data_IF_070449949298
#
_entry.id   IF_070449949298
#
_cell.length_a   1.000
_cell.length_b   1.000
_cell.length_c   1.000
_cell.angle_alpha   90.00
_cell.angle_beta   90.00
_cell.angle_gamma   90.00
#
_symmetry.space_group_name_H-M   'P 1'
#
loop_
_entity.id
_entity.type
_entity.pdbx_description
1 polymer ?
#
# COMPACT_ATOMS: atom_id res chain seq x y z
N UNK A 1 22.49 -21.21 -15.23
CA UNK A 1 23.34 -21.70 -16.30
C UNK A 1 22.66 -22.18 -18.21
N UNK A 2 21.78 -23.06 -18.04
CA UNK A 2 21.36 -22.52 -19.43
C UNK A 2 20.71 -21.19 -20.12
N UNK A 3 19.93 -20.83 -19.38
CA UNK A 3 19.94 -19.09 -20.48
C UNK A 3 21.27 -18.11 -20.15
N UNK A 4 21.78 -18.45 -19.37
CA UNK A 4 23.49 -17.94 -19.32
C UNK A 4 24.06 -18.58 -20.45
N UNK A 5 24.38 -19.52 -20.99
CA UNK A 5 24.75 -20.50 -21.82
C UNK A 5 23.94 -19.84 -23.37
N UNK A 6 23.10 -19.47 -23.17
CA UNK A 6 22.23 -18.99 -24.65
C UNK A 6 22.80 -17.61 -24.72
N UNK A 7 22.87 -16.72 -23.56
CA UNK A 7 23.66 -15.43 -23.66
C UNK A 7 24.47 -15.29 -24.07
N UNK A 8 25.40 -16.30 -23.54
CA UNK A 8 26.96 -16.28 -24.14
C UNK A 8 27.08 -16.68 -25.35
N UNK A 9 26.40 -17.73 -25.93
CA UNK A 9 26.33 -17.93 -27.43
C UNK A 9 26.03 -17.19 -28.09
N UNK A 10 24.95 -16.23 -28.11
CA UNK A 10 24.72 -15.09 -28.74
C UNK A 10 25.43 -14.09 -28.70
N UNK A 11 25.69 -13.75 -27.50
CA UNK A 11 26.72 -12.69 -27.62
C UNK A 11 28.09 -13.11 -28.86
N UNK A 12 28.73 -14.25 -28.65
CA UNK A 12 29.82 -15.17 -29.40
C UNK A 12 29.77 -14.52 -31.27
N UNK A 13 28.18 -15.40 -31.35
CA UNK A 13 27.49 -14.93 -32.48
C UNK A 13 27.41 -13.77 -33.48
N UNK A 14 27.24 -12.74 -32.31
CA UNK A 14 26.89 -11.52 -32.63
C UNK A 14 28.19 -10.41 -33.03
N UNK A 15 29.74 -11.41 -31.79
CA UNK A 15 31.28 -10.70 -32.27
C UNK A 15 31.46 -11.41 -33.28
N UNK A 16 31.23 -12.30 -33.75
CA UNK A 16 31.43 -13.36 -35.05
C UNK A 16 30.96 -12.69 -36.43
N UNK A 17 29.89 -12.39 -36.41
CA UNK A 17 29.25 -11.05 -37.19
C UNK A 17 29.94 -10.44 -37.37
N UNK A 18 30.30 -9.21 -36.21
CA UNK A 18 31.00 -8.24 -36.95
C UNK A 18 32.40 -8.03 -37.25
N UNK A 19 32.74 -9.26 -36.80
CA UNK A 19 34.35 -9.88 -37.31
C UNK A 19 34.34 -9.82 -38.51
N UNK A 20 33.04 -10.76 -39.41
CA UNK A 20 33.14 -10.87 -40.77
C UNK A 20 32.85 -9.98 -41.76
N UNK A 21 31.67 -8.69 -40.99
CA UNK A 21 31.60 -7.44 -41.48
C UNK A 21 32.57 -7.06 -41.74
N UNK A 22 33.62 -6.86 -40.42
CA UNK A 22 34.75 -5.87 -40.82
C UNK A 22 35.97 -6.66 -42.04
N UNK A 23 35.83 -7.88 -41.58
CA UNK A 23 36.95 -8.15 -42.89
C UNK A 23 36.28 -8.07 -44.13
N UNK A 24 35.09 -8.20 -44.62
CA UNK A 24 34.13 -7.92 -45.55
C UNK A 24 34.97 -6.50 -46.20
N UNK A 25 34.58 -5.62 -45.57
CA UNK A 25 34.79 -4.00 -45.46
C UNK A 25 36.54 -3.69 -45.80
N UNK A 26 37.31 -4.41 -45.54
CA UNK A 26 38.77 -4.95 -45.20
C UNK A 26 39.18 -5.22 -47.00
N UNK A 27 38.75 -6.03 -46.78
CA UNK A 27 38.22 -6.76 -48.75
C UNK A 27 38.13 -5.83 -49.63
N UNK A 28 37.06 -5.12 -49.70
CA UNK A 28 36.25 -4.03 -50.35
C UNK A 28 37.48 -2.77 -50.44
N UNK A 29 37.74 -2.50 -49.09
CA UNK A 29 38.62 -1.68 -49.30
C UNK A 29 40.81 -1.86 -49.95
N UNK A 30 40.93 -3.30 -50.07
CA UNK A 30 41.94 -3.67 -50.88
C UNK A 30 41.92 -3.83 -52.20
N UNK A 31 40.31 -4.01 -52.74
CA UNK A 31 40.46 -4.43 -54.39
C UNK A 31 39.87 -2.94 -54.60
N UNK A 32 39.27 -1.89 -54.01
CA UNK A 32 39.17 -0.61 -54.62
C UNK A 32 40.59 -0.09 -54.63
N UNK A 33 41.73 -0.10 -53.73
CA UNK A 33 42.82 0.39 -53.63
C UNK A 33 43.80 -0.01 -54.90
N UNK A 34 43.50 -1.66 -55.26
CA UNK A 34 44.29 -2.07 -56.10
C UNK A 34 43.09 -1.53 -58.01
N UNK A 35 41.81 -1.27 -57.80
CA UNK A 35 41.41 -0.86 -59.04
C UNK A 35 42.16 0.61 -59.23
N UNK A 36 42.34 1.52 -58.32
CA UNK A 36 42.75 2.69 -58.49
C UNK A 36 44.05 2.45 -58.86
N UNK A 37 45.34 1.74 -58.39
CA UNK A 37 46.68 1.50 -59.02
C UNK A 37 46.52 0.86 -60.09
N UNK A 38 45.87 0.25 -61.19
CA UNK A 38 45.68 -0.12 -62.44
C UNK A 38 45.10 0.77 -63.02
N UNK A 39 44.05 1.69 -62.54
CA UNK A 39 44.02 3.12 -63.25
C UNK A 39 45.14 3.86 -63.81
N UNK A 40 45.85 3.77 -62.37
CA UNK A 40 47.02 4.71 -62.49
C UNK A 40 48.07 4.21 -63.63
N UNK A 41 48.18 3.22 -63.88
CA UNK A 41 48.92 2.23 -64.56
C UNK A 41 48.74 2.51 -65.88
N UNK A 42 47.61 2.17 -66.36
CA UNK A 42 46.71 2.82 -67.70
C UNK A 42 46.89 4.17 -67.73
N UNK A 43 46.55 5.01 -67.45
CA UNK A 43 47.06 6.12 -67.55
C UNK A 43 48.45 6.62 -67.73
N UNK A 44 49.41 6.22 -66.75
CA UNK A 44 50.85 6.10 -67.39
C UNK A 44 51.26 5.89 -68.39
N UNK A 45 50.70 4.40 -68.60
CA UNK A 45 51.27 3.61 -70.49
C UNK A 45 50.79 4.26 -71.51
N UNK A 46 49.19 4.97 -71.54
CA UNK A 46 48.88 5.84 -72.24
C UNK A 46 49.08 7.24 -72.40
N UNK A 47 49.81 7.91 -71.87
CA UNK A 47 51.36 8.67 -71.86
C UNK A 47 52.22 8.47 -72.60
N UNK A 48 52.62 7.28 -72.21
CA UNK A 48 53.48 6.61 -72.67
C UNK A 48 54.06 6.64 -74.14
N UNK A 49 52.89 5.87 -74.38
CA UNK A 49 52.69 5.35 -75.74
C UNK A 49 51.98 7.11 -76.91
N UNK A 50 51.61 8.13 -76.33
CA UNK A 50 51.61 9.04 -77.20
C UNK A 50 52.59 9.94 -77.33
N UNK A 51 53.66 9.74 -76.22
CA UNK A 51 54.97 10.58 -76.40
C UNK A 51 55.90 9.67 -77.53
N UNK A 52 55.88 8.43 -77.40
CA UNK A 52 56.84 7.38 -78.26
C UNK A 52 56.20 7.64 -79.58
N UNK A 53 55.18 8.07 -79.81
CA UNK A 53 54.27 8.35 -81.35
C UNK A 53 54.69 9.78 -81.85
N UNK A 54 54.61 11.06 -80.87
CA UNK A 54 55.14 11.98 -81.14
C UNK A 54 56.38 12.15 -81.26
N UNK A 55 57.32 11.27 -81.02
CA UNK A 55 58.68 11.48 -81.27
C UNK A 55 59.17 10.76 -82.61
N UNK A 56 58.49 9.47 -82.74
CA UNK A 56 58.19 8.88 -84.38
C UNK A 56 57.60 10.00 -84.93
N UNK A 57 56.99 10.68 -85.09
CA UNK A 57 56.59 11.61 -85.85
C UNK A 57 57.56 12.69 -86.08
N UNK A 58 57.87 13.27 -85.27
CA UNK A 58 59.00 14.31 -85.21
C UNK A 58 60.73 13.33 -86.29
N UNK A 59 60.74 12.59 -85.72
CA UNK A 59 61.92 11.41 -86.59
C UNK A 59 61.47 10.75 -88.13
N UNK A 60 60.28 11.46 -88.64
CA UNK A 60 59.79 11.14 -89.91
C UNK A 60 59.71 12.25 -90.48
N UNK A 61 59.67 13.76 -89.69
CA UNK A 61 59.59 14.76 -90.37
C UNK A 61 60.80 15.37 -90.59
N UNK A 62 61.48 14.96 -89.84
CA UNK A 62 63.33 15.30 -90.18
C UNK A 62 64.29 15.03 -91.08
N UNK A 63 63.37 13.37 -91.20
CA UNK A 63 63.99 12.36 -92.10
C UNK A 63 63.44 13.27 -93.90
N UNK A 64 62.01 13.14 -94.05
CA UNK A 64 61.72 14.13 -94.84
C UNK A 64 62.12 15.21 -94.99
N UNK A 65 62.36 16.13 -94.53
CA UNK A 65 62.72 17.57 -94.49
C UNK A 65 64.46 17.47 -95.09
N UNK A 66 65.21 16.45 -94.81
CA UNK A 66 66.75 15.89 -95.43
C UNK A 66 66.52 15.46 -96.63
N UNK A 67 65.69 15.04 -96.87
CA UNK A 67 65.48 14.45 -98.23
C UNK A 67 65.17 15.08 -99.43
N UNK A 68 64.48 16.30 -99.11
CA UNK A 68 64.20 17.90 -99.75
C UNK A 68 65.44 18.48 -100.15
N UNK A 69 66.19 18.90 -98.78
CA UNK A 69 67.19 19.17 -99.20
C UNK A 69 68.41 18.91 -100.02
N UNK A 70 68.38 17.41 -99.71
CA UNK A 70 69.36 16.55 -100.94
C UNK A 70 69.04 16.89 -102.88
N UNK A 71 67.67 16.79 -102.10
CA UNK A 71 66.86 16.54 -104.10
C UNK A 71 67.11 18.43 -105.00
N UNK A 72 67.01 19.39 -103.62
CA UNK A 72 67.36 20.86 -104.51
C UNK A 72 68.78 21.41 -104.70
N UNK A 73 69.77 20.25 -104.28
CA UNK A 73 70.86 20.58 -104.44
C UNK A 73 71.38 19.96 -105.49
N UNK A 74 70.45 18.85 -105.96
CA UNK A 74 71.28 17.96 -107.02
C UNK A 74 70.62 18.66 -108.55
N UNK A 75 69.56 19.72 -108.56
CA UNK A 75 68.93 20.58 -109.27
C UNK A 75 70.13 21.66 -109.60
N UNK A 76 70.47 22.24 -108.75
CA UNK A 76 71.45 23.38 -108.64
C UNK A 76 72.68 22.78 -109.40
N UNK A 77 73.26 21.45 -109.10
CA UNK A 77 74.47 21.22 -109.58
C UNK A 77 73.81 20.80 -111.58
N UNK A 78 73.27 20.77 -111.61
CA UNK A 78 72.37 20.70 -113.27
C UNK A 78 72.42 22.03 -113.83
N UNK A 79 72.31 23.03 -113.19
CA UNK A 79 72.59 24.40 -113.78
C UNK A 79 73.43 25.16 -114.18
N UNK A 80 74.53 24.66 -113.28
CA UNK A 80 75.76 25.22 -113.50
C UNK A 80 76.84 24.96 -114.53
N UNK A 81 76.73 24.18 -114.91
CA UNK A 81 77.05 23.27 -115.63
C UNK A 81 77.26 23.62 -117.36
N UNK A 82 76.02 24.31 -117.34
CA UNK A 82 75.23 24.74 -118.96
C UNK A 82 75.79 26.20 -119.05
N UNK A 83 76.64 26.95 -118.38
CA UNK A 83 76.81 28.55 -118.24
C UNK A 83 78.22 28.94 -118.87
N UNK A 84 78.90 27.61 -118.67
CA UNK A 84 80.28 27.68 -119.34
C UNK A 84 80.53 27.67 -120.99
N UNK A 85 79.83 27.25 -121.36
CA UNK A 85 79.54 26.96 -122.63
C UNK A 85 79.20 27.79 -124.48
N UNK A 86 79.54 29.20 -123.94
CA UNK A 86 79.33 30.49 -124.86
C UNK A 86 80.11 31.53 -125.51
N UNK A 87 81.39 31.36 -124.70
CA UNK A 87 82.52 32.56 -124.30
C UNK A 87 83.51 32.04 -125.35
N UNK A 88 83.48 31.24 -126.08
CA UNK A 88 84.36 31.40 -127.27
C UNK A 88 84.15 30.74 -128.44
N UNK A 89 83.16 32.38 -129.02
CA UNK A 89 83.45 32.35 -130.58
C UNK A 89 83.49 33.66 -131.32
N UNK A 90 84.00 34.38 -130.64
CA UNK A 90 84.42 35.92 -131.77
C UNK A 90 85.44 36.78 -131.75
N UNK A 91 86.70 36.57 -131.59
CA UNK A 91 87.73 37.19 -132.17
C UNK A 91 88.94 36.76 -132.86
N UNK A 92 88.94 36.42 -134.02
CA UNK A 92 89.97 36.05 -135.33
C UNK A 92 89.50 36.54 -136.48
N UNK A 93 90.12 37.48 -136.88
CA UNK A 93 89.52 38.01 -138.47
C UNK A 93 89.93 39.37 -138.47
N UNK A 94 90.81 39.80 -138.52
CA UNK A 94 91.63 40.63 -139.89
C UNK A 94 92.73 41.40 -139.53
N UNK A 95 93.67 40.19 -140.02
CA UNK A 95 95.27 40.20 -140.25
C UNK A 95 94.56 40.06 -141.98
N UNK A 96 95.35 40.98 -142.86
CA UNK A 96 95.82 41.54 -144.11
C UNK A 96 95.70 42.21 -144.65
N UNK A 97 97.06 43.07 -145.29
CA UNK A 97 97.30 43.49 -146.27
C UNK A 97 97.01 44.81 -146.44
N UNK A 98 98.02 45.55 -146.17
CA UNK A 98 98.46 46.43 -147.10
C UNK A 98 99.87 47.00 -146.51
N UNK A 99 100.77 45.94 -146.42
CA UNK A 99 102.60 46.53 -146.62
C UNK A 99 102.53 47.12 -147.30
N UNK A 100 103.31 48.27 -147.34
CA UNK A 100 104.76 48.97 -147.93
C UNK A 100 104.75 50.25 -148.31
N UNK A 101 105.59 50.73 -147.13
CA UNK A 101 106.45 51.92 -147.80
C UNK A 101 106.47 52.93 -148.90
N UNK A 102 106.64 53.90 -148.54
CA UNK A 102 106.81 54.93 -148.95
C UNK A 102 106.31 56.10 -148.91
N UNK A 103 105.92 57.05 -147.50
CA UNK A 103 106.55 58.50 -147.61
C UNK A 103 107.02 58.35 -145.74
N UNK A 104 107.96 57.94 -145.50
CA UNK A 104 108.74 58.01 -144.29
C UNK A 104 108.99 59.50 -143.73
N UNK A 105 107.61 59.62 -143.79
CA UNK A 105 108.16 61.70 -143.17
C UNK A 105 106.50 62.20 -141.98
N UNK A 106 105.25 61.51 -142.58
CA UNK A 106 104.52 61.39 -141.76
C UNK A 106 104.17 60.51 -140.65
N UNK A 107 104.71 59.67 -140.67
CA UNK A 107 104.97 58.22 -139.69
C UNK A 107 104.92 58.71 -138.60
N UNK A 108 106.03 59.70 -137.92
CA UNK A 108 106.29 60.20 -136.49
C UNK A 108 105.83 60.67 -136.03
N UNK A 109 104.68 61.59 -136.67
CA UNK A 109 103.21 62.79 -135.88
C UNK A 109 102.16 61.69 -135.81
N UNK A 110 102.27 60.55 -136.61
CA UNK A 110 100.75 59.62 -136.56
C UNK A 110 101.21 58.64 -135.23
N UNK A 111 102.39 58.37 -135.18
CA UNK A 111 102.77 57.38 -133.96
C UNK A 111 102.95 58.19 -132.47
N UNK A 112 103.24 59.13 -132.58
CA UNK A 112 103.30 59.69 -131.31
C UNK A 112 101.66 60.29 -131.17
N UNK A 113 101.15 60.38 -131.72
CA UNK A 113 99.45 60.01 -131.31
C UNK A 113 98.61 59.20 -131.14
N UNK A 114 99.34 58.12 -131.73
CA UNK A 114 98.38 56.91 -131.59
C UNK A 114 99.23 55.84 -130.43
N UNK A 115 100.33 55.89 -129.80
CA UNK A 115 100.40 56.01 -128.86
C UNK A 115 100.28 56.66 -127.42
N UNK A 116 99.79 58.23 -127.61
CA UNK A 116 99.10 58.88 -126.56
C UNK A 116 97.52 58.55 -126.77
N UNK A 117 96.70 58.06 -127.62
CA UNK A 117 95.12 57.82 -127.86
C UNK A 117 95.57 55.88 -127.20
N UNK A 118 96.35 54.95 -127.48
CA UNK A 118 96.56 53.56 -126.98
C UNK A 118 96.67 53.86 -125.69
N UNK A 119 97.57 54.64 -124.78
CA UNK A 119 97.95 55.41 -123.37
C UNK A 119 96.77 55.49 -122.90
N UNK A 120 95.71 56.59 -123.62
CA UNK A 120 94.33 56.80 -123.09
C UNK A 120 93.65 55.92 -122.79
N UNK A 121 93.71 55.10 -124.21
CA UNK A 121 92.28 54.08 -123.84
C UNK A 121 92.98 53.20 -122.72
N UNK A 122 94.19 52.64 -122.63
CA UNK A 122 94.50 51.87 -121.86
C UNK A 122 94.41 52.23 -120.20
N UNK A 123 94.40 53.94 -119.81
CA UNK A 123 94.32 54.17 -119.03
C UNK A 123 92.48 54.74 -118.52
N UNK A 124 91.74 54.80 -119.91
CA UNK A 124 90.53 54.53 -119.61
C UNK A 124 90.19 53.38 -119.19
N UNK A 125 90.53 52.15 -119.64
CA UNK A 125 90.48 50.53 -119.48
C UNK A 125 90.54 50.75 -117.61
N UNK A 126 91.71 51.08 -117.69
CA UNK A 126 92.59 50.70 -115.62
C UNK A 126 91.68 51.56 -114.94
N UNK A 127 90.80 52.92 -115.64
CA UNK A 127 90.21 53.63 -114.74
C UNK A 127 88.82 53.05 -114.79
N UNK A 128 88.18 52.51 -116.02
CA UNK A 128 86.88 51.53 -116.25
C UNK A 128 87.09 50.00 -114.76
N UNK A 129 88.41 49.92 -114.80
CA UNK A 129 88.19 48.38 -114.45
C UNK A 129 88.84 48.66 -112.68
N UNK A 130 89.02 49.55 -112.33
CA UNK A 130 89.28 50.20 -110.88
C UNK A 130 87.78 50.59 -110.29
N UNK A 131 87.16 51.29 -111.73
CA UNK A 131 85.76 51.88 -110.94
C UNK A 131 84.76 50.69 -110.33
N UNK A 132 84.88 49.20 -111.44
CA UNK A 132 84.11 47.87 -111.04
C UNK A 132 84.55 47.25 -110.06
N UNK A 133 86.18 47.53 -109.94
CA UNK A 133 86.59 46.98 -108.32
C UNK A 133 86.15 47.71 -107.38
N UNK A 134 85.85 49.30 -107.39
CA UNK A 134 85.29 49.80 -106.21
C UNK A 134 84.27 49.07 -106.22
N UNK A 135 83.16 49.63 -106.75
CA UNK A 135 81.69 49.08 -106.98
C UNK A 135 81.57 47.71 -106.44
N UNK A 136 82.43 46.78 -106.87
CA UNK A 136 82.36 45.30 -106.10
C UNK A 136 82.68 45.51 -104.56
N UNK A 137 83.61 45.89 -104.48
CA UNK A 137 84.17 46.28 -103.28
C UNK A 137 83.15 46.99 -102.15
N UNK A 138 82.45 48.15 -102.37
CA UNK A 138 80.87 48.80 -102.21
C UNK A 138 79.54 47.66 -101.57
N UNK A 139 79.65 46.91 -102.99
CA UNK A 139 78.49 45.98 -102.61
C UNK A 139 79.16 44.63 -101.74
N UNK A 140 80.26 44.29 -101.89
CA UNK A 140 81.07 43.47 -100.54
C UNK A 140 80.57 44.19 -99.13
N UNK A 141 81.28 45.31 -99.06
CA UNK A 141 80.99 45.86 -97.48
C UNK A 141 79.44 46.32 -97.31
N UNK A 142 78.08 46.26 -97.90
CA UNK A 142 77.41 46.28 -98.21
C UNK A 142 76.46 45.01 -97.40
N UNK A 143 76.79 44.28 -98.37
CA UNK A 143 76.45 42.92 -98.03
C UNK A 143 76.88 42.57 -96.68
N UNK A 144 78.38 42.85 -96.26
CA UNK A 144 78.81 42.68 -94.88
C UNK A 144 78.18 43.35 -94.05
N UNK A 145 77.84 44.59 -93.88
CA UNK A 145 76.56 45.60 -93.30
C UNK A 145 75.62 45.06 -92.90
N UNK A 146 75.18 44.50 -93.92
CA UNK A 146 73.73 43.66 -93.88
C UNK A 146 73.58 42.84 -92.61
N UNK A 147 74.87 41.69 -93.29
CA UNK A 147 75.07 40.45 -92.07
C UNK A 147 75.24 41.18 -90.65
N UNK A 148 76.13 41.76 -90.59
CA UNK A 148 76.48 41.92 -89.54
C UNK A 148 75.48 42.95 -88.27
N UNK A 149 74.64 43.73 -89.18
CA UNK A 149 73.34 43.68 -88.91
C UNK A 149 72.03 42.92 -88.50
N UNK A 150 71.92 41.51 -89.17
CA UNK A 150 70.93 41.02 -89.29
C UNK A 150 71.46 40.07 -88.12
N UNK A 151 72.55 39.61 -87.57
CA UNK A 151 73.39 39.16 -87.07
C UNK A 151 73.52 39.36 -85.45
N UNK A 152 72.92 41.02 -85.21
CA UNK A 152 72.87 41.69 -84.10
C UNK A 152 71.17 41.98 -84.03
N UNK A 153 70.29 41.70 -84.96
CA UNK A 153 68.84 41.89 -84.62
C UNK A 153 68.48 40.27 -83.91
N UNK A 154 69.14 39.43 -84.40
CA UNK A 154 68.64 37.43 -84.28
C UNK A 154 69.39 37.81 -83.06
N UNK A 155 70.50 38.23 -82.91
CA UNK A 155 71.05 38.26 -81.37
C UNK A 155 70.25 39.25 -79.99
N UNK A 156 69.87 40.45 -80.77
CA UNK A 156 68.45 41.38 -79.84
C UNK A 156 67.20 40.62 -79.51
N UNK A 157 67.04 39.76 -81.10
CA UNK A 157 65.27 39.11 -80.63
C UNK A 157 65.51 37.80 -79.66
N UNK A 158 66.91 37.13 -79.33
CA UNK A 158 67.01 36.25 -78.50
C UNK A 158 67.06 36.32 -77.14
N UNK A 159 67.60 37.70 -77.23
CA UNK A 159 67.68 38.29 -75.91
C UNK A 159 66.33 38.84 -75.61
N UNK A 160 65.57 39.22 -76.24
CA UNK A 160 64.36 39.53 -75.57
C UNK A 160 63.39 38.42 -75.82
N UNK A 161 63.21 37.20 -76.52
CA UNK A 161 62.70 36.01 -76.03
C UNK A 161 63.23 35.35 -74.70
N UNK A 162 64.55 35.54 -74.24
CA UNK A 162 65.11 34.84 -73.06
C UNK A 162 64.53 35.75 -71.53
N UNK A 163 64.63 37.22 -72.13
CA UNK A 163 63.96 38.14 -70.72
C UNK A 163 62.29 37.15 -70.46
N UNK A 164 61.48 37.47 -71.83
CA UNK A 164 60.21 37.54 -71.71
C UNK A 164 59.72 36.15 -71.36
N UNK A 165 60.68 35.09 -71.67
CA UNK A 165 60.30 33.72 -70.87
C UNK A 165 60.51 33.60 -69.24
N UNK A 166 61.72 34.97 -69.12
CA UNK A 166 61.93 35.14 -67.21
C UNK A 166 61.13 35.84 -66.97
N UNK A 167 60.22 36.83 -67.37
CA UNK A 167 59.14 37.30 -67.05
C UNK A 167 57.64 36.32 -67.03
N UNK A 168 57.68 35.25 -68.06
CA UNK A 168 56.60 34.04 -67.95
C UNK A 168 56.73 33.50 -66.59
N UNK A 169 57.97 32.94 -66.33
CA UNK A 169 58.54 32.16 -65.59
C UNK A 169 57.76 32.92 -63.85
N UNK A 170 57.91 33.88 -63.75
CA UNK A 170 58.31 34.77 -62.49
C UNK A 170 56.94 34.88 -62.49
N UNK A 171 56.15 35.25 -63.54
CA UNK A 171 55.06 35.49 -63.02
C UNK A 171 54.32 34.06 -62.78
N UNK A 172 54.78 32.76 -63.30
CA UNK A 172 54.29 31.94 -62.70
C UNK A 172 54.18 31.24 -61.67
N UNK A 173 55.79 31.69 -60.72
CA UNK A 173 55.94 31.00 -59.59
C UNK A 173 55.39 32.40 -58.54
N UNK A 174 54.93 33.56 -59.16
CA UNK A 174 54.05 34.85 -58.40
C UNK A 174 52.91 33.44 -58.10
N UNK A 175 52.18 33.60 -58.93
CA UNK A 175 50.55 33.06 -59.19
C UNK A 175 50.88 31.48 -58.41
N UNK A 176 51.92 30.27 -58.31
CA UNK A 176 52.17 29.29 -57.51
C UNK A 176 52.22 29.93 -55.79
N UNK A 177 52.84 30.87 -55.57
CA UNK A 177 53.48 31.80 -54.28
C UNK A 177 52.09 31.72 -54.02
N UNK A 178 51.07 32.85 -55.02
CA UNK A 178 49.09 33.44 -54.50
C UNK A 178 48.60 32.21 -54.30
N UNK A 179 48.59 31.18 -54.96
CA UNK A 179 47.50 30.00 -54.67
C UNK A 179 48.10 29.66 -53.24
N UNK A 180 49.12 29.25 -53.04
CA UNK A 180 50.04 28.81 -51.71
C UNK A 180 49.17 29.25 -50.50
N UNK A 181 49.42 30.65 -50.62
CA UNK A 181 48.91 31.42 -49.64
C UNK A 181 47.82 31.59 -49.19
N UNK A 182 46.48 31.31 -51.04
CA UNK A 182 45.46 31.47 -50.48
C UNK A 182 44.97 30.28 -49.79
N UNK A 183 45.60 29.17 -50.06
CA UNK A 183 45.19 27.50 -49.89
C UNK A 183 45.18 27.90 -48.07
N UNK A 184 46.62 28.45 -47.79
CA UNK A 184 46.92 28.63 -46.61
C UNK A 184 45.67 29.15 -45.73
N UNK A 185 45.56 30.35 -46.50
CA UNK A 185 44.38 30.84 -45.46
C UNK A 185 43.19 30.08 -45.20
N UNK A 186 42.91 29.53 -46.57
CA UNK A 186 41.74 28.56 -46.77
C UNK A 186 41.95 27.60 -45.38
N UNK A 187 42.88 26.68 -45.50
CA UNK A 187 43.09 25.98 -44.09
C UNK A 187 42.98 26.14 -42.78
N UNK A 188 44.03 27.86 -42.62
CA UNK A 188 43.42 28.14 -41.64
C UNK A 188 42.35 28.63 -40.95
N UNK A 189 41.11 29.02 -41.83
CA UNK A 189 39.85 29.61 -41.51
C UNK A 189 39.49 28.50 -41.56
N UNK A 190 39.37 26.83 -42.26
CA UNK A 190 38.77 25.71 -41.66
C UNK A 190 39.22 25.32 -40.56
N UNK A 191 40.51 25.11 -40.39
CA UNK A 191 40.74 25.10 -38.70
C UNK A 191 40.18 25.77 -38.38
N UNK A 192 39.93 27.06 -37.83
CA UNK A 192 39.29 27.87 -36.97
C UNK A 192 37.80 27.57 -37.18
N UNK A 193 36.84 27.22 -38.05
CA UNK A 193 35.79 26.70 -38.38
C UNK A 193 35.24 25.38 -37.27
N UNK A 194 36.69 24.50 -37.66
CA UNK A 194 36.21 23.05 -36.81
C UNK A 194 36.37 23.68 -35.21
N UNK A 195 37.63 24.23 -35.25
CA UNK A 195 37.98 24.53 -34.03
C UNK A 195 36.15 25.44 -33.25
N UNK A 196 35.68 26.34 -33.90
CA UNK A 196 34.29 26.94 -33.22
C UNK A 196 33.45 25.98 -32.92
N UNK A 197 33.05 24.73 -34.13
CA UNK A 197 32.17 23.80 -33.92
C UNK A 197 32.67 22.87 -33.18
N UNK A 198 33.87 22.57 -32.80
CA UNK A 198 34.25 21.43 -31.31
C UNK A 198 33.97 21.99 -30.80
N UNK A 199 34.07 23.47 -30.50
CA UNK A 199 33.57 23.84 -29.08
C UNK A 199 32.46 24.11 -28.83
N UNK A 200 31.73 24.65 -29.71
CA UNK A 200 30.14 24.96 -29.53
C UNK A 200 29.29 23.23 -29.46
N UNK A 201 30.07 21.94 -29.99
CA UNK A 201 29.62 20.82 -29.69
C UNK A 201 30.22 20.05 -28.20
N UNK A 202 31.40 20.46 -27.54
CA UNK A 202 31.41 20.28 -26.32
C UNK A 202 30.81 20.97 -24.75
N UNK A 203 30.53 22.32 -25.40
CA UNK A 203 29.35 22.95 -24.85
C UNK A 203 28.06 22.84 -24.89
N UNK A 204 27.47 22.42 -25.34
CA UNK A 204 25.99 21.26 -26.19
C UNK A 204 25.98 20.32 -25.40
N UNK A 205 26.77 19.69 -25.20
CA UNK A 205 27.55 18.39 -24.35
C UNK A 205 27.43 18.83 -22.97
N UNK A 206 28.03 19.62 -22.67
CA UNK A 206 27.88 20.17 -20.82
C UNK A 206 26.64 20.79 -20.59
N UNK A 207 26.06 21.27 -21.40
CA UNK A 207 24.86 22.03 -20.80
C UNK A 207 23.66 20.94 -21.16
N UNK A 208 23.84 19.85 -22.08
CA UNK A 208 22.94 18.58 -22.04
C UNK A 208 23.38 17.73 -20.25
N UNK A 209 24.76 17.66 -20.01
CA UNK A 209 25.33 16.63 -18.93
C UNK A 209 24.44 17.91 -17.88
N UNK A 210 24.66 19.04 -17.85
CA UNK A 210 24.04 19.58 -16.56
C UNK A 210 22.33 19.33 -16.23
N UNK A 211 21.88 19.71 -17.57
CA UNK A 211 19.86 19.17 -17.83
C UNK A 211 19.95 17.83 -16.75
N UNK A 212 20.71 17.25 -17.49
CA UNK A 212 20.46 15.20 -16.94
C UNK A 212 21.08 15.78 -15.29
N UNK A 213 21.87 15.92 -15.49
CA UNK A 213 22.15 16.12 -13.67
C UNK A 213 21.07 16.73 -12.79
N UNK A 214 20.09 17.70 -13.30
CA UNK A 214 19.43 18.26 -12.81
C UNK A 214 18.18 17.34 -12.67
N UNK A 215 18.18 16.77 -13.89
CA UNK A 215 16.81 15.94 -14.27
C UNK A 215 16.76 14.28 -12.89
N UNK A 216 18.04 14.24 -12.79
CA UNK A 216 18.45 13.26 -11.75
C UNK A 216 18.41 13.90 -10.31
N UNK A 217 18.93 14.74 -9.51
CA UNK A 217 18.18 15.63 -8.79
C UNK A 217 16.74 15.76 -8.43
N UNK A 218 16.37 16.17 -9.68
CA UNK A 218 15.00 16.69 -9.40
C UNK A 218 13.91 14.93 -9.22
N UNK A 219 14.08 14.03 -9.22
CA UNK A 219 14.20 12.63 -9.66
C UNK A 219 14.47 11.73 -7.91
N UNK A 220 15.42 12.23 -7.81
CA UNK A 220 16.15 11.91 -5.99
C UNK A 220 15.11 12.56 -5.29
N UNK A 221 14.52 14.09 -5.05
CA UNK A 221 14.05 14.56 -4.55
C UNK A 221 12.63 13.97 -4.61
N UNK A 222 11.81 14.10 -5.25
CA UNK A 222 10.52 13.01 -6.09
C UNK A 222 10.42 11.90 -5.01
N UNK A 223 11.42 11.17 -5.30
CA UNK A 223 11.28 9.82 -4.46
C UNK A 223 11.52 9.93 -2.91
N UNK A 224 12.44 10.69 -2.69
CA UNK A 224 12.50 11.25 -0.95
C UNK A 224 11.13 11.55 -0.59
N UNK A 225 10.71 12.56 -1.27
CA UNK A 225 9.18 13.03 -1.11
C UNK A 225 8.03 12.40 -1.11
N UNK A 226 7.72 11.27 -1.79
CA UNK A 226 6.99 9.97 -1.91
C UNK A 226 7.85 9.40 -0.25
N UNK A 227 9.18 8.86 -0.36
CA UNK A 227 9.38 8.52 0.99
C UNK A 227 8.99 8.88 1.98
N UNK A 228 8.95 9.88 2.13
CA UNK A 228 8.41 11.39 3.79
C UNK A 228 6.74 10.70 3.70
N UNK A 229 6.36 11.11 2.42
CA UNK A 229 4.37 10.43 2.42
C UNK A 229 4.34 9.36 2.85
N UNK A 230 4.61 8.33 1.75
CA UNK A 230 4.02 7.19 2.57
C UNK A 230 4.80 6.83 4.22
N UNK A 231 5.48 7.17 4.44
CA UNK A 231 6.03 6.98 5.84
C UNK A 231 4.75 7.87 6.77
N UNK A 232 4.50 9.12 6.55
CA UNK A 232 3.28 10.08 7.30
C UNK A 232 2.24 8.72 7.15
N UNK A 233 1.37 8.43 5.90
CA UNK A 233 0.14 7.80 5.91
C UNK A 233 0.77 6.53 6.78
N UNK A 234 1.57 5.40 6.76
CA UNK A 234 2.14 4.77 7.30
C UNK A 234 1.84 5.50 8.87
N UNK A 235 2.40 6.49 9.50
CA UNK A 235 2.23 6.93 10.90
C UNK A 235 0.59 7.22 11.38
N UNK A 236 -0.22 7.97 10.61
CA UNK A 236 -1.43 8.24 10.25
C UNK A 236 -2.19 6.67 10.83
N UNK A 237 -2.31 5.54 9.83
CA UNK A 237 -2.67 4.43 10.02
C UNK A 237 -2.44 3.90 11.23
N UNK A 238 -1.23 4.20 11.95
CA UNK A 238 -1.16 3.35 12.89
C UNK A 238 -1.56 3.94 13.96
N UNK A 239 -1.83 5.28 14.11
CA UNK A 239 -2.19 6.06 14.88
C UNK A 239 -3.88 6.26 14.93
N UNK A 240 -4.40 6.11 13.68
CA UNK A 240 -6.49 5.58 13.51
C UNK A 240 -6.07 4.25 14.07
N UNK A 241 -5.11 2.91 13.97
CA UNK A 241 -5.77 1.94 14.60
C UNK A 241 -5.65 2.30 16.01
N UNK A 242 -4.32 2.44 16.70
CA UNK A 242 -4.20 2.91 18.18
C UNK A 242 -5.75 3.27 18.41
N UNK A 243 -6.49 4.25 17.91
CA UNK A 243 -7.65 5.09 18.30
C UNK A 243 -8.68 4.11 18.31
N UNK A 244 -8.76 3.41 16.92
CA UNK A 244 -9.64 2.28 17.56
C UNK A 244 -9.71 1.12 17.96
N UNK A 245 -8.49 0.80 18.25
CA UNK A 245 -8.47 -0.14 19.65
C UNK A 245 -8.89 0.11 20.89
N UNK A 246 -8.08 1.50 21.18
CA UNK A 246 -8.86 2.29 22.76
C UNK A 246 -10.14 2.47 22.43
N UNK A 247 -10.71 3.00 21.53
CA UNK A 247 -12.19 2.98 21.69
C UNK A 247 -12.90 1.49 21.62
N UNK A 248 -12.34 0.69 20.94
CA UNK A 248 -13.47 -0.96 21.25
C UNK A 248 -12.60 -1.28 22.36
N UNK A 249 -11.83 -0.81 23.17
CA UNK A 249 -11.33 -1.49 24.85
C UNK A 249 -12.13 -0.61 25.84
N UNK A 250 -12.70 0.64 25.72
CA UNK A 250 -13.69 1.69 25.96
C UNK A 250 -15.12 1.07 25.79
N UNK A 251 -15.52 0.88 24.26
CA UNK A 251 -16.94 -0.03 24.33
C UNK A 251 -17.17 -1.11 25.07
N UNK A 252 -15.80 -2.19 25.38
CA UNK A 252 -15.77 -3.38 25.89
C UNK A 252 -16.52 -2.97 27.21
N UNK A 253 -15.87 -1.86 28.30
CA UNK A 253 -15.31 -1.66 29.38
C UNK A 253 -17.16 -1.52 29.70
N UNK A 254 -17.02 -0.38 28.50
CA UNK A 254 -18.88 0.22 28.92
C UNK A 254 -19.89 -1.21 28.99
N UNK A 255 -19.67 -2.06 27.87
CA UNK A 255 -20.67 -3.47 27.87
C UNK A 255 -20.44 -4.07 28.98
N UNK A 256 -18.84 -4.32 29.58
CA UNK A 256 -19.16 -5.37 30.97
C UNK A 256 -19.43 -4.02 32.44
N UNK A 257 -19.58 -2.50 32.17
CA UNK A 257 -20.03 -2.23 33.34
C UNK A 257 -21.71 -1.92 33.33
N UNK A 258 -22.29 -2.04 32.12
CA UNK A 258 -23.96 -2.11 31.74
C UNK A 258 -24.16 -3.84 32.46
N UNK A 259 -23.66 -5.01 31.96
CA UNK A 259 -23.88 -6.00 32.50
C UNK A 259 -23.74 -6.06 33.85
N UNK A 260 -22.52 -5.91 34.52
CA UNK A 260 -22.68 -5.54 35.92
C UNK A 260 -23.62 -5.13 36.75
N UNK A 261 -24.34 -3.75 36.12
CA UNK A 261 -24.79 -3.16 36.41
C UNK A 261 -26.48 -3.79 36.70
N UNK A 262 -26.68 -4.34 35.29
CA UNK A 262 -27.98 -5.24 35.36
C UNK A 262 -28.07 -6.57 35.96
N UNK A 263 -26.57 -7.29 36.31
CA UNK A 263 -26.65 -8.69 37.34
C UNK A 263 -27.19 -7.80 38.61
N UNK A 264 -26.30 -6.91 39.07
CA UNK A 264 -26.39 -6.34 40.40
C UNK A 264 -27.89 -5.96 40.43
N UNK A 265 -28.92 -4.91 39.79
CA UNK A 265 -29.88 -5.04 39.59
C UNK A 265 -31.31 -6.18 39.73
N UNK A 266 -30.95 -7.09 38.86
CA UNK A 266 -31.40 -8.74 39.14
C UNK A 266 -31.10 -9.39 41.00
N UNK A 267 -29.91 -9.01 41.18
CA UNK A 267 -29.62 -9.83 42.53
C UNK A 267 -30.35 -8.26 43.28
N UNK A 268 -30.29 -7.51 43.58
CA UNK A 268 -30.89 -6.39 44.44
C UNK A 268 -32.32 -7.11 44.01
N UNK A 269 -33.22 -6.81 42.62
CA UNK A 269 -34.67 -7.64 43.27
C UNK A 269 -34.90 -8.85 43.80
N UNK A 270 -33.89 -10.09 43.46
CA UNK A 270 -33.98 -11.16 43.90
C UNK A 270 -34.11 -10.95 45.37
N UNK A 271 -33.28 -10.52 46.05
CA UNK A 271 -32.77 -10.16 47.43
C UNK A 271 -34.32 -9.02 48.39
N UNK A 272 -34.63 -8.48 47.40
CA UNK A 272 -35.69 -7.92 47.86
C UNK A 272 -36.74 -8.45 47.94
N UNK A 273 -37.35 -9.47 46.76
CA UNK A 273 -38.06 -10.97 46.64
C UNK A 273 -38.00 -11.75 47.86
N UNK A 274 -36.85 -12.57 48.34
CA UNK A 274 -36.42 -12.75 49.59
C UNK A 274 -37.02 -12.19 50.71
N UNK A 275 -36.50 -11.26 50.58
CA UNK A 275 -36.95 -10.56 51.84
C UNK A 275 -38.34 -9.88 51.89
N UNK A 276 -39.14 -9.91 50.95
CA UNK A 276 -40.44 -9.91 50.79
C UNK A 276 -40.99 -10.93 51.38
N UNK A 277 -40.63 -12.29 50.85
CA UNK A 277 -40.97 -14.03 51.28
C UNK A 277 -40.84 -13.84 52.84
N UNK A 278 -39.51 -13.44 53.25
CA UNK A 278 -39.18 -13.66 54.97
C UNK A 278 -40.28 -13.08 55.69
N UNK A 279 -40.77 -11.54 55.17
CA UNK A 279 -41.67 -10.80 56.09
C UNK A 279 -42.76 -11.05 55.68
N UNK A 280 -43.52 -12.06 55.30
CA UNK A 280 -44.62 -12.34 54.89
C UNK A 280 -45.18 -13.98 55.83
N UNK A 281 -43.21 -14.99 55.74
CA UNK A 281 -43.64 -15.96 56.77
C UNK A 281 -43.89 -15.11 58.36
N UNK A 282 -42.61 -14.50 58.28
CA UNK A 282 -42.70 -13.62 59.65
C UNK A 282 -44.11 -13.07 60.38
N UNK A 283 -44.65 -12.24 59.22
CA UNK A 283 -46.16 -12.46 59.35
C UNK A 283 -47.33 -13.51 59.40
N UNK A 284 -46.81 -14.34 58.91
CA UNK A 284 -48.22 -15.62 58.88
C UNK A 284 -47.62 -16.31 59.89
N UNK A 285 -46.44 -16.80 60.69
CA UNK A 285 -46.48 -16.95 61.87
C UNK A 285 -46.78 -16.22 62.90
N UNK A 286 -46.44 -15.14 63.19
CA UNK A 286 -46.84 -14.39 63.85
C UNK A 286 -48.89 -14.20 63.94
N UNK A 287 -49.13 -14.06 62.79
CA UNK A 287 -51.01 -14.28 62.56
C UNK A 287 -51.31 -15.63 62.71
N UNK A 288 -50.64 -16.50 62.63
CA UNK A 288 -50.73 -17.79 63.47
C UNK A 288 -50.74 -18.19 64.56
N UNK A 289 -49.51 -17.64 65.45
CA UNK A 289 -49.44 -17.79 66.95
C UNK A 289 -50.80 -16.74 67.70
N UNK A 290 -51.28 -16.16 66.84
CA UNK A 290 -52.17 -14.84 67.04
C UNK A 290 -53.47 -15.51 67.19
N UNK A 291 -53.58 -16.48 66.11
CA UNK A 291 -54.68 -17.40 66.25
C UNK A 291 -55.34 -18.29 67.17
N UNK A 292 -53.73 -18.63 67.31
CA UNK A 292 -53.82 -19.86 68.57
C UNK A 292 -53.62 -19.26 69.87
N UNK A 293 -53.30 -18.37 70.06
CA UNK A 293 -54.04 -17.55 71.76
C UNK A 293 -55.43 -17.08 71.07
N UNK A 294 -56.16 -16.55 70.46
CA UNK A 294 -57.28 -16.05 70.16
C UNK A 294 -57.92 -17.38 70.77
N UNK A 295 -58.06 -18.56 69.64
CA UNK A 295 -58.64 -19.97 69.76
C UNK A 295 -58.29 -20.57 71.56
N UNK A 296 -57.36 -20.14 71.81
CA UNK A 296 -57.22 -20.71 73.55
C UNK A 296 -58.36 -20.03 74.53
N UNK A 297 -58.05 -18.72 74.23
CA UNK A 297 -58.78 -17.42 74.83
C UNK A 297 -60.04 -17.59 74.65
N UNK A 298 -60.36 -18.22 73.50
CA UNK A 298 -62.07 -18.70 73.30
C UNK A 298 -62.42 -20.08 74.03
N UNK A 299 -61.72 -20.82 74.04
CA UNK A 299 -61.57 -21.95 74.75
C UNK A 299 -61.77 -22.06 76.59
N UNK A 300 -61.02 -20.71 76.93
CA UNK A 300 -60.64 -20.38 78.06
C UNK A 300 -62.66 -19.73 78.68
N UNK A 301 -63.02 -18.90 77.73
CA UNK A 301 -64.18 -18.67 77.90
C UNK A 301 -65.01 -19.27 78.10
N UNK A 302 -65.12 -20.27 77.37
CA UNK A 302 -65.89 -21.19 76.93
C UNK A 302 -65.83 -22.77 78.52
N UNK A 303 -64.66 -22.79 78.41
CA UNK A 303 -64.37 -23.31 79.74
C UNK A 303 -65.34 -22.87 81.22
N UNK A 304 -64.78 -21.29 81.47
CA UNK A 304 -65.31 -20.75 82.27
C UNK A 304 -66.72 -20.05 82.44
N UNK A 305 -67.61 -20.53 80.83
CA UNK A 305 -68.88 -20.65 80.50
C UNK A 305 -69.27 -21.80 80.93
N UNK A 306 -68.79 -22.91 80.85
CA UNK A 306 -69.22 -24.41 81.04
C UNK A 306 -69.16 -24.20 82.55
N UNK A 307 -67.97 -24.01 83.83
CA UNK A 307 -67.89 -23.61 84.95
C UNK A 307 -68.92 -22.69 85.61
N UNK A 308 -69.73 -21.37 84.53
CA UNK A 308 -71.02 -20.64 85.06
C UNK A 308 -72.21 -22.01 84.65
N UNK A 309 -71.71 -22.22 83.95
CA UNK A 309 -73.43 -23.54 83.71
C UNK A 309 -73.27 -24.47 84.56
N UNK A 310 -72.36 -25.30 85.41
CA UNK A 310 -71.87 -26.09 86.34
C UNK A 310 -72.26 -25.39 87.75
N UNK A 311 -71.90 -23.89 87.63
CA UNK A 311 -72.31 -23.46 89.31
C UNK A 311 -74.36 -23.20 89.06
N UNK A 312 -74.21 -22.86 87.79
CA UNK A 312 -75.77 -22.44 87.81
C UNK A 312 -76.92 -23.64 87.90
N UNK A 313 -76.28 -25.02 87.41
CA UNK A 313 -77.35 -26.20 87.53
C UNK A 313 -76.92 -26.40 89.34
N UNK A 314 -75.54 -26.47 89.80
CA UNK A 314 -75.75 -26.81 91.21
C UNK A 314 -76.73 -25.74 91.94
N UNK A 315 -76.82 -24.63 92.07
CA UNK A 315 -77.81 -23.45 92.72
C UNK A 315 -79.23 -24.04 91.87
N UNK A 316 -79.65 -24.73 90.89
CA UNK A 316 -80.78 -25.13 90.34
C UNK A 316 -81.38 -26.29 91.35
N UNK A 317 -79.73 -27.14 91.54
CA UNK A 317 -80.86 -28.41 92.25
C UNK A 317 -81.08 -28.20 93.94
N UNK A 318 -80.11 -27.32 93.92
CA UNK A 318 -80.21 -26.58 95.21
C UNK A 318 -81.61 -25.68 95.03
N UNK A 319 -82.23 -24.89 94.54
CA UNK A 319 -83.49 -24.57 94.83
C UNK A 319 -84.51 -25.56 94.12
N UNK A 320 -84.36 -26.58 93.45
CA UNK A 320 -85.13 -27.76 93.50
C UNK A 320 -85.83 -28.40 94.83
N UNK A 321 -84.29 -28.53 95.88
CA UNK A 321 -84.40 -29.23 97.26
C UNK A 321 -85.54 -28.23 98.02
N UNK A 322 -85.22 -26.65 97.92
CA UNK A 322 -85.77 -25.45 98.31
C UNK A 322 -87.43 -25.85 97.93
N UNK A 323 -87.70 -26.28 96.48
CA UNK A 323 -89.19 -26.38 96.88
C UNK A 323 -89.72 -27.60 96.87
N UNK A 324 -89.16 -29.02 96.96
CA UNK A 324 -89.13 -30.02 97.37
C UNK A 324 -89.57 -30.30 99.40
N UNK A 325 -89.18 -28.81 99.38
CA UNK A 325 -89.62 -28.70 101.14
C UNK A 325 -90.72 -27.86 101.37
N UNK A 326 -91.82 -27.67 100.50
CA UNK A 326 -92.13 -26.57 100.97
C UNK A 326 -93.51 -27.23 100.49
N UNK A 327 -94.46 -28.15 100.55
CA UNK A 327 -95.36 -28.60 99.91
C UNK A 327 -96.20 -30.22 100.75
N UNK A 328 -96.46 -30.59 101.79
CA UNK A 328 -97.07 -30.98 102.26
C UNK A 328 -97.05 -31.04 104.10
N UNK A 329 -97.88 -30.12 105.07
CA UNK A 329 -97.79 -30.51 106.22
C UNK A 329 -99.27 -30.17 106.89
N UNK A 330 -100.08 -31.35 106.73
CA UNK A 330 -101.50 -31.10 107.59
C UNK A 330 -102.12 -32.40 107.81
N UNK A 331 -102.31 -33.32 108.37
CA UNK A 331 -103.33 -33.17 109.80
C UNK A 331 -103.34 -34.00 111.07
N UNK A 332 -103.49 -33.76 112.66
CA UNK A 332 -103.63 -33.82 113.50
C UNK A 332 -104.27 -35.79 113.60
N UNK A 333 -103.59 -36.46 115.00
CA UNK A 333 -103.87 -35.98 115.93
C UNK A 333 -103.63 -37.13 117.18
N UNK A 334 -103.92 -37.20 117.81
CA UNK A 334 -102.38 -36.64 119.32
C UNK A 334 -102.03 -38.24 120.27
N UNK A 335 -100.63 -37.40 121.10
CA UNK A 335 -99.64 -38.51 121.65
C UNK A 335 -100.19 -38.73 123.42
N UNK A 336 -100.35 -40.07 123.36
CA UNK A 336 -100.44 -40.48 124.39
C UNK A 336 -99.21 -40.86 125.23
N UNK A 337 -98.82 -40.80 126.47
CA UNK A 337 -97.76 -40.82 127.07
C UNK A 337 -97.86 -42.12 127.86
N UNK A 338 -96.05 -41.93 127.34
CA UNK A 338 -95.31 -43.62 127.76
C UNK A 338 -94.93 -43.57 129.07
N UNK A 339 -95.05 -44.32 130.20
CA UNK A 339 -95.41 -44.31 131.47
C UNK A 339 -94.15 -44.97 131.90
N UNK A 340 -93.04 -45.84 130.37
CA UNK A 340 -92.18 -46.17 131.06
C UNK A 340 -91.03 -45.13 130.90
N UNK A 341 -90.94 -44.23 130.35
CA UNK A 341 -90.47 -43.16 130.15
C UNK A 341 -90.07 -41.98 130.94
N UNK A 342 -91.51 -41.81 132.10
CA UNK A 342 -91.56 -40.76 133.40
C UNK A 342 -90.31 -41.22 134.62
N UNK A 343 -89.86 -40.39 134.89
CA UNK A 343 -89.02 -40.28 136.16
C UNK A 343 -89.67 -40.62 137.62
N UNK A 344 -88.88 -41.22 138.49
CA UNK A 344 -90.14 -42.26 139.68
C UNK A 344 -91.02 -41.29 139.97
N UNK A 345 -91.04 -39.63 140.03
CA UNK A 345 -91.56 -39.17 141.03
C UNK A 345 -92.95 -38.41 140.09
N UNK A 346 -92.81 -38.59 138.96
CA UNK A 346 -94.03 -38.13 137.88
C UNK A 346 -94.18 -39.34 137.57
N UNK A 347 -93.91 -40.62 138.02
CA UNK A 347 -94.71 -41.89 138.11
C UNK A 347 -95.72 -42.10 138.92
N UNK A 348 -95.56 -41.77 139.87
CA UNK A 348 -96.29 -41.37 141.23
C UNK A 348 -97.16 -40.49 141.02
N UNK A 349 -96.92 -39.17 140.45
CA UNK A 349 -97.98 -38.39 140.32
C UNK A 349 -98.89 -39.08 139.33
N UNK A 350 -98.81 -39.63 138.14
CA UNK A 350 -99.48 -40.13 136.89
C UNK A 350 -100.40 -41.58 137.24
N UNK A 351 -99.57 -42.31 138.59
CA UNK A 351 -100.41 -43.08 138.69
C UNK A 351 -101.86 -43.01 139.75
N UNK A 352 -101.49 -41.73 140.88
CA UNK A 352 -102.32 -40.85 141.50
C UNK A 352 -103.41 -40.21 140.70
N UNK A 353 -103.20 -39.61 139.68
CA UNK A 353 -103.86 -39.34 138.74
C UNK A 353 -104.92 -39.82 137.72
N UNK A 354 -104.27 -41.55 137.80
CA UNK A 354 -105.06 -42.55 137.14
C UNK A 354 -106.48 -42.86 138.39
N UNK A 355 -106.02 -42.63 139.96
CA UNK A 355 -107.35 -42.84 141.11
C UNK A 355 -107.90 -41.83 140.85
N UNK A 356 -107.85 -40.83 140.70
CA UNK A 356 -108.56 -39.80 140.90
C UNK A 356 -109.36 -39.96 139.41
N UNK A 357 -109.37 -40.10 138.27
CA UNK A 357 -109.90 -40.11 136.86
C UNK A 357 -110.48 -41.48 136.70
N UNK A 358 -110.19 -42.25 137.30
CA UNK A 358 -110.81 -44.00 137.02
C UNK A 358 -111.13 -44.45 138.63
N UNK A 359 -112.60 -43.96 139.01
CA UNK A 359 -112.06 -44.88 140.23
C UNK A 359 -112.39 -46.35 140.61
N UNK A 360 -112.27 -46.32 141.87
CA UNK A 360 -112.20 -48.02 142.23
C UNK A 360 -112.62 -49.27 141.51
N UNK A 361 -112.23 -50.18 140.94
CA UNK A 361 -112.67 -50.85 139.66
C UNK A 361 -111.51 -51.17 138.24
N UNK A 362 -112.01 -51.87 137.46
CA UNK A 362 -111.16 -51.79 136.28
C UNK A 362 -111.48 -51.78 134.96
N UNK A 363 -110.77 -50.81 134.28
CA UNK A 363 -110.97 -49.58 133.14
C UNK A 363 -109.90 -50.08 132.25
N UNK A 364 -110.74 -50.68 130.70
CA UNK A 364 -109.51 -50.52 129.64
C UNK A 364 -110.08 -49.91 128.43
N UNK A 365 -108.77 -49.66 127.75
CA UNK A 365 -108.75 -48.97 126.42
C UNK A 365 -108.48 -49.52 125.44
N UNK A 366 -108.45 -49.29 124.28
CA UNK A 366 -107.65 -49.97 123.08
C UNK A 366 -107.37 -48.95 122.12
N UNK A 367 -106.38 -48.79 121.38
CA UNK A 367 -105.89 -48.48 120.62
C UNK A 367 -105.24 -48.89 119.09
N UNK A 368 -105.74 -48.60 117.90
CA UNK A 368 -104.93 -49.65 116.90
C UNK A 368 -104.43 -48.33 116.09
N UNK A 369 -102.88 -48.89 116.19
CA UNK A 369 -102.01 -48.64 114.84
C UNK A 369 -101.85 -48.78 113.92
N UNK A 370 -101.27 -48.29 112.80
CA UNK A 370 -100.97 -49.42 111.64
C UNK A 370 -100.25 -50.44 111.93
N UNK A 371 -99.38 -50.91 112.55
CA UNK A 371 -98.24 -51.58 112.95
C UNK A 371 -98.63 -52.42 114.39
N UNK A 372 -99.67 -51.81 115.12
CA UNK A 372 -99.80 -52.95 116.47
C UNK A 372 -101.04 -52.22 117.00
N UNK A 373 -101.91 -53.09 117.92
CA UNK A 373 -102.71 -52.98 118.70
C UNK A 373 -102.33 -52.85 120.20
N UNK A 374 -102.58 -51.42 120.47
CA UNK A 374 -102.36 -51.53 121.90
C UNK A 374 -103.23 -51.49 123.22
N UNK A 375 -103.72 -52.78 123.83
CA UNK A 375 -104.44 -52.70 124.91
C UNK A 375 -104.00 -51.77 126.17
N UNK A 376 -104.69 -50.89 127.11
CA UNK A 376 -104.19 -50.73 128.43
C UNK A 376 -105.25 -50.62 129.05
N UNK A 377 -104.93 -51.37 130.40
CA UNK A 377 -105.99 -51.61 131.26
C UNK A 377 -105.81 -50.84 132.54
N UNK A 378 -106.13 -50.28 133.59
CA UNK A 378 -106.15 -49.63 134.60
C UNK A 378 -107.10 -50.12 135.55
N UNK A 379 -106.11 -50.84 136.67
CA UNK A 379 -106.89 -51.99 137.69
C UNK A 379 -106.60 -50.72 139.03
N UNK A 380 -107.62 -49.80 139.76
CA UNK A 380 -107.92 -49.52 141.14
C UNK A 380 -108.75 -50.27 142.18
N UNK A 381 -107.46 -50.35 142.89
CA UNK A 381 -107.74 -51.43 144.25
C UNK A 381 -107.35 -50.67 145.73
N UNK A 382 -107.79 -50.73 146.62
CA UNK A 382 -107.42 -50.10 147.82
C UNK A 382 -106.97 -48.60 147.80
N UNK A 383 -107.48 -47.88 146.67
CA UNK A 383 -107.15 -46.58 146.09
C UNK A 383 -105.70 -46.86 145.76
N UNK A 384 -104.94 -47.35 145.19
CA UNK A 384 -104.27 -47.17 144.12
C UNK A 384 -104.55 -48.28 143.13
N UNK A 385 -103.63 -47.28 141.90
CA UNK A 385 -103.86 -47.61 140.78
C UNK A 385 -102.94 -48.42 140.06
N UNK A 386 -102.54 -49.54 139.20
CA UNK A 386 -101.70 -50.36 138.59
C UNK A 386 -102.45 -49.86 137.12
N UNK A 387 -101.43 -49.79 136.48
CA UNK A 387 -101.72 -49.60 134.58
C UNK A 387 -100.82 -51.03 134.26
N UNK A 388 -101.89 -51.61 133.30
CA UNK A 388 -101.05 -52.70 132.49
C UNK A 388 -101.66 -52.52 130.99
N UNK A 389 -100.20 -52.69 129.74
CA UNK A 389 -100.11 -52.35 128.40
C UNK A 389 -99.98 -53.62 128.06
N UNK A 390 -100.55 -53.90 127.05
CA UNK A 390 -100.26 -55.41 126.26
C UNK A 390 -100.16 -54.38 124.90
N UNK A 391 -99.28 -54.47 124.27
CA UNK A 391 -98.92 -54.49 122.52
C UNK A 391 -98.81 -55.95 122.22
N UNK A 392 -99.56 -55.98 121.14
CA UNK A 392 -99.57 -56.81 120.22
C UNK A 392 -99.10 -56.16 118.85
N UNK A 393 -98.01 -56.63 118.13
CA UNK A 393 -97.59 -56.07 116.48
C UNK A 393 -98.06 -56.90 115.45
N UNK A 394 -98.20 -56.30 114.19
CA UNK A 394 -98.64 -57.27 113.61
C UNK A 394 -97.67 -58.46 112.71
N UNK A 395 -95.94 -57.84 113.09
CA UNK A 395 -95.39 -59.44 113.02
C UNK A 395 -95.25 -60.19 113.95
N UNK A 396 -96.34 -60.09 114.93
CA UNK A 396 -97.29 -61.30 115.97
C UNK A 396 -96.18 -61.44 117.37
N UNK A 397 -95.74 -60.28 117.68
CA UNK A 397 -94.71 -59.86 119.17
C UNK A 397 -95.87 -59.33 119.84
N UNK A 398 -96.06 -60.63 120.94
CA UNK A 398 -96.54 -59.57 122.32
C UNK A 398 -95.86 -59.28 123.38
N UNK A 399 -96.21 -58.19 123.71
CA UNK A 399 -95.15 -57.16 125.01
C UNK A 399 -96.14 -57.09 125.80
N UNK A 400 -95.93 -57.64 126.96
CA UNK A 400 -96.80 -57.71 128.58
C UNK A 400 -95.90 -56.21 129.69
N UNK A 401 -96.64 -55.31 130.12
CA UNK A 401 -96.00 -54.34 130.62
C UNK A 401 -97.01 -53.83 132.01
N UNK A 402 -96.36 -53.66 133.45
CA UNK A 402 -97.42 -53.32 134.30
C UNK A 402 -95.93 -52.39 134.92
N UNK A 403 -96.66 -50.73 135.29
CA UNK A 403 -96.35 -49.59 134.87
C UNK A 403 -94.97 -49.48 134.30
N UNK A 404 -95.35 -49.68 132.86
CA UNK A 404 -93.95 -49.66 132.41
C UNK A 404 -92.74 -50.66 132.16
N UNK A 405 -92.92 -51.13 133.25
CA UNK A 405 -92.02 -52.57 133.13
C UNK A 405 -92.42 -54.19 132.83
N UNK A 406 -91.85 -54.40 132.09
CA UNK A 406 -92.02 -55.70 131.03
C UNK A 406 -92.43 -56.52 131.92
N UNK A 407 -93.23 -57.56 132.03
CA UNK A 407 -93.77 -58.29 132.86
C UNK A 407 -94.44 -60.09 131.46
N UNK A 408 -94.43 -61.07 132.56
CA UNK A 408 -94.87 -62.72 131.36
C UNK A 408 -96.54 -61.75 131.16
N UNK A 409 -97.02 -62.48 130.03
CA UNK A 409 -98.10 -63.04 129.50
C UNK A 409 -98.95 -63.77 131.03
N UNK A 410 -98.60 -64.33 131.94
CA UNK A 410 -99.47 -65.49 132.79
C UNK A 410 -99.59 -64.21 134.18
N UNK A 411 -98.67 -63.76 134.42
CA UNK A 411 -98.65 -62.13 135.34
C UNK A 411 -99.73 -61.52 134.65
N UNK A 412 -99.41 -60.67 133.15
CA UNK A 412 -100.76 -59.86 133.11
C UNK A 412 -102.18 -60.85 133.51
N UNK A 413 -102.09 -61.74 132.89
CA UNK A 413 -103.30 -62.32 132.69
C UNK A 413 -103.97 -62.46 134.23
N UNK A 414 -103.43 -62.89 135.33
CA UNK A 414 -103.47 -63.44 136.43
C UNK A 414 -104.35 -61.62 137.63
N UNK A 415 -103.42 -61.05 137.15
CA UNK A 415 -103.40 -59.54 137.82
C UNK A 415 -104.29 -58.41 137.17
N UNK A 416 -104.74 -59.09 135.66
CA UNK A 416 -106.28 -58.18 135.06
C UNK A 416 -107.22 -58.48 135.46
N UNK A 417 -107.01 -59.91 135.56
CA UNK A 417 -108.11 -60.72 135.92
C UNK A 417 -109.37 -60.40 137.19
#
# INVERSE_FOLDING_TARGET
IAEEKRLAEEARIAEEKKLAEEAEAERLKKEAEALIAEEKRLAEEAERLKREEAMNAEELRIAEEKRLAEEARIAEEKRLAEEARVAEEKRLAEEAEAERLKKEEEARLAEEKRLVEEARIAEEKRLAEEAEKAKELEKQEEIRLARVKRDQLEAAKKVAEKEEQKRIEADRQNRLAEEKREQFVQDSLRMIEIARVKAEAEEAERMAADEKRKAEEAARLAIEQKRLEDEARIKADEEEKKRQEQDLLIAKEKAEAKLRAENAKKKAEEEKRLAEIELAMEKAKTDSINQVKASEAEKRKEAELEVQRRKAAVAKAKAEQEKSAQKLIASTEPNDIDISKLQSTEKASYLSDLVRKYGEGKHQRKIEERNRIITIIVVVAQGKATEYKWVKTSFGGNYYFKNGSSISKNQYGMETS
#
